data_IF_288179938469
#
_entry.id   IF_288179938469
#
_cell.length_a   1.000
_cell.length_b   1.000
_cell.length_c   1.000
_cell.angle_alpha   90.00
_cell.angle_beta   90.00
_cell.angle_gamma   90.00
#
_symmetry.space_group_name_H-M   'P 1'
#
loop_
_entity.id
_entity.type
_entity.pdbx_description
1 polymer ?
#
# COMPACT_ATOMS: atom_id res chain seq x y z
N UNK A 1 -33.33 36.70 16.05
CA UNK A 1 -33.31 35.88 14.80
C UNK A 1 -31.86 35.74 14.77
N UNK A 2 -30.70 36.39 14.85
CA UNK A 2 -29.47 36.38 14.22
C UNK A 2 -29.00 35.33 15.16
N UNK A 3 -29.21 34.63 16.66
CA UNK A 3 -28.11 33.48 16.84
C UNK A 3 -28.76 32.60 16.60
N UNK A 4 -29.81 32.20 16.30
CA UNK A 4 -29.97 30.97 15.42
C UNK A 4 -29.69 30.77 14.14
N UNK A 5 -29.35 31.54 13.23
CA UNK A 5 -28.26 31.54 12.22
C UNK A 5 -27.09 31.90 12.57
N UNK A 6 -26.31 32.26 13.67
CA UNK A 6 -25.07 31.69 14.27
C UNK A 6 -24.62 30.16 14.57
N UNK A 7 -25.94 29.49 15.67
CA UNK A 7 -25.93 28.56 15.75
C UNK A 7 -25.91 27.55 14.88
N UNK A 8 -27.26 27.55 13.67
CA UNK A 8 -27.04 26.86 12.47
C UNK A 8 -25.98 26.83 11.48
N UNK A 9 -24.92 28.17 11.26
CA UNK A 9 -23.81 28.20 10.51
C UNK A 9 -22.66 27.64 11.53
N UNK A 10 -22.86 27.41 12.62
CA UNK A 10 -21.79 26.47 13.54
C UNK A 10 -21.83 25.25 13.42
N UNK A 11 -23.07 24.57 13.17
CA UNK A 11 -23.45 22.96 13.21
C UNK A 11 -23.01 22.45 12.04
N UNK A 12 -23.15 23.47 10.67
CA UNK A 12 -22.72 23.22 9.00
C UNK A 12 -21.33 22.88 9.23
N UNK A 13 -20.34 23.66 9.69
CA UNK A 13 -19.19 23.55 9.82
C UNK A 13 -18.03 22.17 10.31
N UNK A 14 -19.28 22.17 11.37
CA UNK A 14 -18.69 20.68 12.12
C UNK A 14 -18.66 19.58 11.10
N UNK A 15 -19.95 19.00 10.40
CA UNK A 15 -19.80 18.04 9.76
C UNK A 15 -18.68 18.20 8.34
N UNK A 16 -18.23 19.63 8.30
CA UNK A 16 -17.19 19.21 7.15
C UNK A 16 -15.56 18.56 7.45
N UNK A 17 -15.39 19.08 8.81
CA UNK A 17 -14.33 18.77 9.63
C UNK A 17 -14.54 17.14 9.91
N UNK A 18 -15.17 16.38 9.84
CA UNK A 18 -14.80 14.93 10.28
C UNK A 18 -14.97 14.34 8.95
N UNK A 19 -15.10 14.44 7.70
CA UNK A 19 -14.79 13.79 6.19
C UNK A 19 -12.89 14.15 6.00
N UNK A 20 -12.33 15.71 6.30
CA UNK A 20 -11.75 15.71 6.63
C UNK A 20 -10.71 14.83 7.28
N UNK A 21 -10.59 14.58 8.56
CA UNK A 21 -9.75 13.73 9.41
C UNK A 21 -9.79 12.59 8.91
N UNK A 22 -11.14 11.76 8.09
CA UNK A 22 -11.13 10.31 7.92
C UNK A 22 -10.50 10.06 7.15
N UNK A 23 -10.53 10.57 6.01
CA UNK A 23 -9.55 10.75 4.55
C UNK A 23 -7.83 11.11 4.98
N UNK A 24 -7.30 12.05 6.11
CA UNK A 24 -6.17 12.15 6.67
C UNK A 24 -5.91 11.03 7.53
N UNK A 25 -6.26 9.89 8.01
CA UNK A 25 -6.06 8.95 8.28
C UNK A 25 -6.35 7.50 7.89
N UNK A 26 -6.81 7.46 6.68
CA UNK A 26 -6.33 6.84 5.51
C UNK A 26 -5.47 6.98 4.94
N UNK A 27 -5.23 8.08 4.73
CA UNK A 27 -3.60 8.58 4.24
C UNK A 27 -2.99 8.20 4.87
N UNK A 28 -2.89 8.05 6.21
CA UNK A 28 -1.67 7.68 7.20
C UNK A 28 -1.57 6.60 7.25
N UNK A 29 -2.55 5.87 7.22
CA UNK A 29 -2.90 4.20 7.26
C UNK A 29 -2.46 3.58 5.90
N UNK A 30 -2.38 4.43 4.92
CA UNK A 30 -2.10 4.24 3.93
C UNK A 30 -0.30 3.70 4.04
N UNK A 31 0.46 5.53 4.01
CA UNK A 31 1.50 5.64 4.48
C UNK A 31 2.06 4.01 5.00
N UNK A 32 1.61 4.00 6.67
CA UNK A 32 2.35 3.41 7.50
C UNK A 32 2.20 1.60 6.64
N UNK A 33 1.07 1.53 5.73
CA UNK A 33 1.13 0.13 5.03
C UNK A 33 1.84 -0.32 4.04
N UNK A 34 2.02 0.68 3.24
CA UNK A 34 3.47 0.71 2.36
C UNK A 34 4.91 0.65 2.57
N UNK A 35 5.47 1.74 4.15
CA UNK A 35 6.54 1.48 4.50
C UNK A 35 6.89 -0.19 5.18
N UNK A 36 5.83 -0.86 6.02
CA UNK A 36 5.95 -1.81 6.20
C UNK A 36 5.83 -3.28 5.08
N UNK A 37 5.15 -2.40 4.04
CA UNK A 37 5.09 -3.56 2.32
C UNK A 37 7.18 -3.59 2.25
N UNK A 38 7.27 -2.04 2.01
CA UNK A 38 8.72 -1.78 1.53
C UNK A 38 10.05 -2.91 2.65
N UNK A 39 9.91 -2.64 3.97
CA UNK A 39 10.42 -3.32 4.73
C UNK A 39 10.46 -5.14 5.19
N UNK A 40 9.05 -5.13 4.63
CA UNK A 40 8.72 -6.60 4.81
C UNK A 40 9.44 -7.21 2.95
N UNK A 41 9.34 -6.18 1.76
CA UNK A 41 10.07 -6.92 0.51
C UNK A 41 11.53 -6.69 0.95
N UNK A 42 12.10 -5.67 1.17
CA UNK A 42 13.37 -5.67 1.22
C UNK A 42 14.36 -6.84 2.49
N UNK A 43 13.70 -7.15 3.62
CA UNK A 43 14.24 -7.66 4.54
C UNK A 43 14.24 -9.16 4.62
N UNK A 44 12.60 -10.13 4.31
CA UNK A 44 12.21 -11.07 3.62
C UNK A 44 12.73 -11.70 2.27
N UNK A 45 13.13 -10.68 1.42
CA UNK A 45 13.39 -11.12 -0.02
C UNK A 45 12.22 -11.38 -0.66
N UNK A 46 11.12 -10.73 -0.30
CA UNK A 46 9.87 -10.95 -1.18
C UNK A 46 8.94 -12.23 -0.59
N UNK A 47 9.39 -13.10 0.01
CA UNK A 47 8.82 -14.38 0.36
C UNK A 47 7.90 -13.80 1.42
N UNK A 48 8.02 -12.66 2.54
CA UNK A 48 6.36 -12.05 3.39
C UNK A 48 5.78 -11.45 2.66
N UNK A 49 5.66 -10.69 1.03
CA UNK A 49 4.96 -9.88 0.35
C UNK A 49 3.60 -10.15 0.29
N UNK A 50 3.47 -11.37 0.18
CA UNK A 50 2.06 -11.85 -0.28
C UNK A 50 0.98 -11.81 1.59
N UNK A 51 1.56 -11.54 2.33
CA UNK A 51 0.97 -11.41 3.25
C UNK A 51 0.39 -9.96 3.50
N UNK A 52 0.39 -9.24 2.81
CA UNK A 52 -0.76 -7.63 2.28
C UNK A 52 -1.58 -8.58 1.37
N UNK A 53 -2.10 -9.23 0.87
CA UNK A 53 -3.24 -9.76 -0.14
C UNK A 53 -4.20 -10.05 1.11
N UNK A 54 -5.94 -10.05 0.88
CA UNK A 54 -6.40 -9.97 1.40
C UNK A 54 -6.90 -11.71 1.18
N UNK A 55 -6.86 -11.97 2.60
CA UNK A 55 -7.11 -14.10 2.92
C UNK A 55 -8.09 -14.04 2.04
N UNK A 56 -9.44 -13.21 1.78
CA UNK A 56 -10.53 -13.90 1.49
C UNK A 56 -10.76 -14.12 0.02
N UNK A 57 -9.72 -12.96 -0.68
CA UNK A 57 -9.71 -13.33 -2.39
C UNK A 57 -8.85 -14.33 -2.41
N UNK A 58 -9.38 -15.78 -3.25
CA UNK A 58 -8.38 -17.08 -3.50
C UNK A 58 -7.25 -16.38 -4.06
N UNK A 59 -6.05 -16.64 -4.07
CA UNK A 59 -4.79 -15.77 -3.96
C UNK A 59 -4.01 -17.56 -4.81
N UNK A 60 -5.00 -17.71 -6.25
CA UNK A 60 -4.40 -18.58 -6.51
C UNK A 60 -2.72 -18.50 -7.62
N UNK A 61 -2.34 -17.46 -7.66
CA UNK A 61 -0.83 -17.00 -7.68
C UNK A 61 -0.06 -16.40 -7.14
N UNK A 62 0.05 -17.12 -5.70
CA UNK A 62 1.28 -17.01 -5.31
C UNK A 62 2.66 -17.08 -5.45
N UNK A 63 3.27 -16.07 -6.45
CA UNK A 63 4.42 -16.13 -6.95
C UNK A 63 5.53 -16.68 -6.53
N UNK A 64 5.79 -16.97 -7.07
CA UNK A 64 6.97 -18.32 -6.64
C UNK A 64 8.34 -18.09 -6.29
N UNK A 65 8.45 -18.37 -5.14
CA UNK A 65 9.02 -17.93 -3.80
C UNK A 65 10.59 -18.05 -4.13
N UNK A 66 11.11 -17.23 -4.55
CA UNK A 66 12.76 -17.50 -4.44
C UNK A 66 13.48 -17.49 -3.53
N UNK A 67 14.37 -18.30 -2.67
CA UNK A 67 14.76 -18.02 -1.43
C UNK A 67 16.51 -17.98 -1.83
N UNK A 68 17.23 -17.97 -3.07
CA UNK A 68 18.53 -17.77 -3.70
C UNK A 68 18.11 -16.38 -4.39
N UNK A 69 17.59 -15.38 -3.74
CA UNK A 69 17.72 -13.96 -3.61
C UNK A 69 17.94 -13.22 -2.89
N UNK A 70 18.92 -11.57 -3.04
CA UNK A 70 18.50 -10.61 -1.96
C UNK A 70 18.46 -9.54 -2.25
N UNK A 71 16.97 -8.92 -1.99
CA UNK A 71 16.99 -7.44 -2.51
C UNK A 71 17.80 -6.51 -2.19
N UNK A 72 18.28 -5.61 -2.35
CA UNK A 72 19.85 -4.58 -2.44
C UNK A 72 18.74 -3.20 -3.09
N UNK A 73 18.14 -2.90 -3.62
CA UNK A 73 17.51 -1.56 -3.37
C UNK A 73 15.91 -1.86 -3.44
N UNK A 74 15.23 -0.59 -3.38
CA UNK A 74 13.34 -0.68 -3.42
C UNK A 74 13.48 0.79 -3.25
N UNK A 75 12.93 1.42 -4.31
CA UNK A 75 12.46 2.97 -4.87
C UNK A 75 11.37 3.21 -5.27
N UNK A 76 10.64 4.32 -4.92
CA UNK A 76 9.50 4.19 -4.98
C UNK A 76 9.58 5.21 -6.24
N UNK A 77 9.20 4.95 -7.11
CA UNK A 77 9.71 5.67 -8.58
C UNK A 77 8.28 7.05 -8.92
N UNK A 78 7.51 6.40 -8.54
CA UNK A 78 5.90 7.03 -8.52
C UNK A 78 5.01 6.44 -7.30
N UNK A 79 4.99 7.62 -6.33
CA UNK A 79 4.54 8.05 -4.80
C UNK A 79 3.24 7.67 -5.32
N UNK A 80 2.14 7.62 -3.41
CA UNK A 80 1.30 7.18 -3.41
C UNK A 80 0.09 8.03 -4.04
N UNK A 81 -0.08 7.35 -5.14
CA UNK A 81 -1.87 8.31 -5.39
C UNK A 81 -3.37 7.82 -5.23
N UNK A 82 -3.65 8.36 -4.08
CA UNK A 82 -4.97 8.03 -4.49
C UNK A 82 -6.13 7.92 -5.19
N UNK A 83 -6.77 7.23 -6.05
CA UNK A 83 -7.82 7.14 -6.88
C UNK A 83 -9.04 6.57 -6.22
N UNK A 84 -9.87 7.99 -5.86
CA UNK A 84 -10.62 7.74 -4.74
C UNK A 84 -10.53 7.35 -3.86
N UNK A 85 -11.61 7.00 -2.75
CA UNK A 85 -11.74 6.55 -1.15
C UNK A 85 -11.05 5.59 -0.93
N UNK A 86 -10.66 4.66 -1.60
CA UNK A 86 -10.79 3.57 -1.31
C UNK A 86 -9.60 2.33 -2.11
N UNK A 87 -8.78 3.53 -3.00
CA UNK A 87 -8.01 2.93 -3.59
C UNK A 87 -7.13 3.74 -4.19
N UNK A 88 -5.52 2.78 -4.33
CA UNK A 88 -4.58 3.87 -4.16
C UNK A 88 -3.38 2.66 -4.91
N UNK A 89 -2.39 3.42 -5.62
CA UNK A 89 -1.98 3.39 -6.45
C UNK A 89 -0.06 3.55 -6.16
N UNK A 90 0.69 2.84 -6.58
CA UNK A 90 2.14 3.28 -6.46
C UNK A 90 3.16 2.04 -7.25
N UNK A 91 4.19 3.09 -7.76
CA UNK A 91 4.97 2.25 -8.50
C UNK A 91 6.47 2.09 -8.29
N UNK A 92 7.04 0.97 -7.58
CA UNK A 92 8.31 0.62 -7.35
C UNK A 92 9.31 -0.43 -8.02
N UNK A 93 10.63 0.24 -8.00
CA UNK A 93 11.44 -0.32 -8.82
C UNK A 93 12.55 -0.75 -7.76
N UNK A 94 12.71 -2.75 -7.57
CA UNK A 94 13.22 -3.20 -6.92
C UNK A 94 14.71 -3.91 -7.65
N UNK A 95 15.23 -3.66 -7.00
CA UNK A 95 16.74 -4.26 -7.36
C UNK A 95 17.16 -5.55 -6.47
N UNK A 96 17.49 -6.61 -7.10
CA UNK A 96 18.26 -7.91 -6.47
C UNK A 96 19.37 -8.71 -7.06
N UNK A 97 20.09 -9.26 -6.01
CA UNK A 97 20.68 -9.98 -6.57
C UNK A 97 20.78 -11.58 -6.34
N UNK A 98 20.99 -12.54 -7.15
CA UNK A 98 21.14 -13.90 -7.44
C UNK A 98 22.39 -14.27 -6.43
N UNK A 99 21.87 -14.94 -5.32
CA UNK A 99 22.99 -15.72 -4.63
C UNK A 99 24.12 -16.06 -5.00
N UNK A 100 23.60 -16.81 -5.42
CA UNK A 100 24.44 -18.01 -6.56
C UNK A 100 25.31 -17.60 -7.80
N UNK A 101 24.99 -16.71 -8.04
CA UNK A 101 25.58 -16.71 -9.83
C UNK A 101 26.02 -14.77 -9.56
N UNK A 102 25.90 -14.11 -8.47
CA UNK A 102 26.29 -12.70 -7.98
C UNK A 102 25.52 -12.03 -8.87
N UNK A 103 24.69 -12.40 -9.92
CA UNK A 103 23.91 -11.03 -10.94
C UNK A 103 23.20 -10.20 -10.40
N UNK A 104 22.98 -8.84 -10.83
CA UNK A 104 22.27 -8.22 -10.60
C UNK A 104 20.96 -8.19 -11.24
N UNK A 105 19.92 -8.08 -10.62
CA UNK A 105 18.54 -7.85 -11.57
C UNK A 105 17.67 -6.68 -10.95
N UNK A 106 16.84 -6.17 -11.76
CA UNK A 106 15.69 -5.31 -11.72
C UNK A 106 14.09 -5.78 -11.98
N UNK A 107 13.29 -5.44 -11.12
CA UNK A 107 11.76 -5.72 -11.73
C UNK A 107 11.27 -4.14 -11.40
N UNK A 108 10.33 -4.29 -11.99
CA UNK A 108 9.40 -2.51 -11.82
C UNK A 108 7.86 -3.60 -10.75
N UNK A 109 7.47 -2.84 -9.78
CA UNK A 109 6.55 -3.52 -9.20
C UNK A 109 5.59 -2.35 -9.50
N UNK A 110 4.11 -3.06 -10.06
CA UNK A 110 3.29 -1.83 -10.42
C UNK A 110 2.09 -2.54 -9.38
N UNK A 111 1.90 -1.44 -8.34
CA UNK A 111 1.05 -1.97 -6.81
C UNK A 111 -0.40 -0.95 -7.14
N UNK A 112 -1.15 -1.83 -6.74
CA UNK A 112 -2.90 -1.85 -6.45
C UNK A 112 -2.97 -1.70 -5.23
N UNK A 113 -3.67 -0.95 -4.73
CA UNK A 113 -3.54 -1.27 -2.79
C UNK A 113 -5.83 -1.02 -3.06
N UNK A 114 -6.27 -1.37 -2.11
CA UNK A 114 -7.66 -1.58 -1.67
C UNK A 114 -7.64 -1.33 -0.38
N UNK A 115 -8.50 -0.67 -0.08
CA UNK A 115 -8.87 0.16 1.23
C UNK A 115 -10.38 -1.21 1.84
N UNK A 116 -10.02 -2.06 2.94
CA UNK A 116 -10.67 -2.58 3.20
C UNK A 116 -11.58 -2.18 4.86
N UNK A 117 -12.98 -1.29 4.79
CA UNK A 117 -13.86 -0.67 5.60
C UNK A 117 -13.60 -1.63 6.53
N UNK A 118 -14.28 -2.82 6.83
CA UNK A 118 -14.72 -3.64 7.67
C UNK A 118 -13.74 -3.94 8.67
N UNK A 119 -12.32 -4.05 8.01
CA UNK A 119 -11.11 -4.04 8.93
C UNK A 119 -9.82 -3.23 8.75
N UNK A 120 -10.78 -2.08 8.75
CA UNK A 120 -10.30 -0.75 8.19
C UNK A 120 -8.47 -0.11 7.98
N UNK A 121 -8.16 -1.57 6.72
CA UNK A 121 -6.55 -2.11 6.64
C UNK A 121 -6.21 -1.98 4.59
N UNK A 122 -5.38 -1.49 4.66
CA UNK A 122 -4.86 -2.23 3.02
C UNK A 122 -4.14 -3.05 2.49
N UNK A 123 -5.17 -3.70 1.73
CA UNK A 123 -4.95 -4.80 0.86
C UNK A 123 -3.98 -4.78 -0.41
N UNK A 124 -3.24 -5.45 -0.57
CA UNK A 124 -2.45 -5.59 -2.01
C UNK A 124 -3.34 -6.23 -2.63
N UNK A 125 -3.91 -5.20 -3.95
CA UNK A 125 -4.85 -6.05 -4.91
C UNK A 125 -4.29 -6.23 -6.17
N UNK A 126 -3.27 -5.69 -6.65
CA UNK A 126 -1.95 -6.33 -7.71
C UNK A 126 -0.93 -7.77 -7.39
N UNK A 127 -0.82 -8.23 -8.15
CA UNK A 127 0.20 -9.24 -8.09
C UNK A 127 1.30 -9.35 -6.81
N UNK A 128 1.87 -9.82 -6.49
CA UNK A 128 3.31 -9.97 -5.69
C UNK A 128 4.40 -9.55 -6.60
N UNK A 129 5.40 -9.07 -6.31
CA UNK A 129 6.61 -9.00 -7.15
C UNK A 129 7.25 -10.22 -7.87
N UNK A 130 7.42 -10.55 -8.86
CA UNK A 130 7.94 -11.91 -9.64
C UNK A 130 9.10 -11.47 -10.05
N UNK A 131 10.00 -12.59 -8.93
CA UNK A 131 11.70 -12.32 -9.08
C UNK A 131 11.91 -13.13 -10.01
N UNK A 132 12.26 -13.13 -11.33
CA UNK A 132 13.25 -14.15 -12.17
C UNK A 132 14.81 -14.31 -12.19
#
# INVERSE_FOLDING_TARGET
MTYKLLFAASLICLMTACQTLEEKQRSQSLQDTLRSYEATVRWSSGLHAGKFRDPQLDVSETGRQRKDIRVTHYEVVQGPTMLGDKRAVQTAVIQYVLQESQVVREITDQQVWLYDEAQEKWFLSSQVPEFK
#
